data_IF_212289484846
#
_entry.id   IF_212289484846
#
_cell.length_a   1.000
_cell.length_b   1.000
_cell.length_c   1.000
_cell.angle_alpha   90.00
_cell.angle_beta   90.00
_cell.angle_gamma   90.00
#
_symmetry.space_group_name_H-M   'P 1'
#
loop_
_entity.id
_entity.type
_entity.pdbx_description
1 polymer ?
#
# COMPACT_ATOMS: atom_id res chain seq x y z
N UNK A 1 7.59 -5.35 -16.37
CA UNK A 1 7.01 -5.81 -15.16
C UNK A 1 7.82 -5.59 -14.33
N UNK A 2 8.27 -4.61 -13.61
CA UNK A 2 9.14 -4.43 -12.22
C UNK A 2 8.50 -4.84 -10.93
N UNK A 3 9.38 -4.80 -10.08
CA UNK A 3 8.85 -4.93 -8.58
C UNK A 3 8.01 -3.66 -8.18
N UNK A 4 6.74 -4.14 -7.45
CA UNK A 4 6.12 -2.88 -7.18
C UNK A 4 4.79 -2.44 -7.79
N UNK A 5 4.80 -3.04 -9.28
CA UNK A 5 3.90 -2.62 -10.32
C UNK A 5 2.83 -3.24 -9.95
N UNK A 6 1.41 -2.70 -10.13
CA UNK A 6 0.18 -3.00 -10.12
C UNK A 6 -0.09 -4.30 -11.23
N UNK A 7 -0.41 -5.41 -10.92
CA UNK A 7 -0.78 -6.01 -11.30
C UNK A 7 -2.05 -6.51 -11.64
N UNK A 8 -3.29 -6.61 -10.45
CA UNK A 8 -4.37 -6.67 -10.43
C UNK A 8 -4.97 -5.83 -9.99
N UNK A 9 -6.07 -5.52 -9.84
CA UNK A 9 -7.03 -4.82 -8.81
C UNK A 9 -8.75 -5.48 -9.03
N UNK A 10 -9.25 -5.16 -7.85
CA UNK A 10 -10.46 -5.84 -8.40
C UNK A 10 -11.34 -5.49 -6.64
N UNK A 11 -12.58 -5.97 -7.31
CA UNK A 11 -13.84 -6.20 -5.72
C UNK A 11 -13.33 -7.86 -5.66
N UNK A 12 -13.24 -8.18 -4.70
CA UNK A 12 -13.68 -9.45 -4.04
C UNK A 12 -15.01 -9.61 -3.09
N UNK A 13 -15.88 -10.81 -3.66
CA UNK A 13 -17.32 -10.72 -2.87
C UNK A 13 -17.31 -12.17 -2.49
N UNK A 14 -17.86 -12.26 -1.32
CA UNK A 14 -17.69 -13.40 -0.62
C UNK A 14 -18.85 -13.60 0.14
N UNK A 15 -19.61 -14.91 -0.39
CA UNK A 15 -21.15 -15.28 0.63
C UNK A 15 -20.66 -16.40 0.71
N UNK A 16 -20.88 -16.91 2.18
CA UNK A 16 -20.83 -18.53 2.32
C UNK A 16 -22.20 -18.80 2.33
N UNK A 17 -22.11 -19.95 1.06
CA UNK A 17 -23.74 -20.40 1.42
C UNK A 17 -23.57 -21.33 2.61
N UNK A 18 -22.72 -21.41 3.70
CA UNK A 18 -23.30 -22.37 4.84
C UNK A 18 -23.81 -21.58 5.91
N UNK A 19 -23.69 -20.46 5.91
CA UNK A 19 -24.69 -19.65 6.41
C UNK A 19 -24.17 -19.13 7.80
N UNK A 20 -22.91 -19.07 7.50
CA UNK A 20 -21.72 -18.90 8.99
C UNK A 20 -21.21 -16.88 9.05
N UNK A 21 -21.04 -17.16 7.57
CA UNK A 21 -19.85 -15.56 7.21
C UNK A 21 -21.31 -14.74 6.56
N UNK A 22 -21.55 -13.41 7.35
CA UNK A 22 -21.99 -12.41 6.65
C UNK A 22 -21.07 -11.80 5.60
N UNK A 23 -22.35 -11.23 4.39
CA UNK A 23 -21.67 -11.07 2.91
C UNK A 23 -20.89 -10.30 3.13
N UNK A 24 -19.74 -10.00 2.43
CA UNK A 24 -18.62 -9.39 2.19
C UNK A 24 -17.90 -8.79 1.23
N UNK A 25 -18.30 -7.94 0.76
CA UNK A 25 -17.28 -7.16 -0.42
C UNK A 25 -16.00 -6.64 0.22
N UNK A 26 -15.30 -6.87 -0.60
CA UNK A 26 -13.75 -6.78 -0.35
C UNK A 26 -13.03 -5.92 -1.59
N UNK A 27 -12.64 -4.30 -1.63
CA UNK A 27 -11.43 -4.08 -2.57
C UNK A 27 -10.17 -4.11 -2.26
N UNK A 28 -9.59 -5.05 -3.38
CA UNK A 28 -7.96 -5.13 -3.30
C UNK A 28 -7.19 -5.11 -4.54
N UNK A 29 -5.63 -4.76 -4.34
CA UNK A 29 -4.78 -4.31 -5.32
C UNK A 29 -3.70 -5.04 -5.03
N UNK A 30 -3.49 -6.37 -5.75
CA UNK A 30 -2.08 -6.92 -6.00
C UNK A 30 -1.09 -6.10 -6.79
N UNK A 31 0.17 -5.94 -6.06
CA UNK A 31 1.53 -5.57 -6.35
C UNK A 31 2.36 -6.55 -6.74
N UNK A 32 3.38 -6.39 -7.42
CA UNK A 32 4.43 -7.59 -7.25
C UNK A 32 5.43 -7.13 -6.47
N UNK A 33 5.59 -8.14 -5.17
CA UNK A 33 6.48 -7.63 -4.25
C UNK A 33 7.84 -8.35 -4.94
N UNK A 34 8.05 -9.03 -5.94
CA UNK A 34 8.90 -9.53 -6.34
C UNK A 34 8.94 -9.82 -8.06
N UNK A 35 9.53 -9.81 -8.86
CA UNK A 35 10.03 -10.00 -10.51
C UNK A 35 9.95 -11.44 -10.06
N UNK A 36 10.05 -12.08 -9.64
CA UNK A 36 9.46 -13.88 -9.51
C UNK A 36 7.99 -14.19 -9.35
N UNK A 37 7.61 -13.10 -9.83
CA UNK A 37 6.02 -13.06 -9.65
C UNK A 37 4.83 -13.33 -8.08
N UNK A 38 5.85 -13.08 -6.53
CA UNK A 38 5.35 -12.98 -5.52
C UNK A 38 4.18 -11.68 -5.32
N UNK A 39 3.39 -11.41 -4.98
CA UNK A 39 2.61 -9.77 -4.69
C UNK A 39 2.19 -9.87 -3.53
N UNK A 40 2.41 -8.98 -3.08
CA UNK A 40 1.61 -8.05 -2.07
C UNK A 40 0.23 -7.72 -2.00
N UNK A 41 -0.52 -8.21 -1.42
CA UNK A 41 -2.13 -8.10 -1.58
C UNK A 41 -3.05 -6.69 -0.73
N UNK A 42 -2.94 -5.88 -0.91
CA UNK A 42 -3.36 -4.45 -0.35
C UNK A 42 -4.99 -4.89 -0.29
N UNK A 43 -5.61 -5.02 1.18
CA UNK A 43 -7.24 -5.13 1.04
C UNK A 43 -7.67 -3.48 1.18
N UNK A 44 -8.30 -2.79 -0.07
CA UNK A 44 -8.04 -1.45 0.51
C UNK A 44 -9.92 -1.27 1.21
N UNK A 45 -10.76 -2.05 1.20
CA UNK A 45 -11.47 -1.27 1.87
C UNK A 45 -12.69 -2.51 1.96
N UNK A 46 -13.31 -2.58 3.19
CA UNK A 46 -14.29 -4.35 3.54
C UNK A 46 -14.95 -3.59 3.80
N UNK A 47 -16.25 -4.12 3.53
CA UNK A 47 -17.80 -3.99 3.24
C UNK A 47 -18.34 -5.13 3.86
N UNK A 48 -19.21 -5.08 5.22
CA UNK A 48 -19.99 -6.52 5.93
C UNK A 48 -20.86 -6.34 5.91
N UNK A 49 -21.74 -7.01 5.11
CA UNK A 49 -23.35 -7.09 5.84
C UNK A 49 -23.63 -7.06 7.56
N UNK A 50 -24.96 -6.28 8.00
CA UNK A 50 -24.88 -6.48 8.56
C UNK A 50 -24.64 -5.63 10.58
N UNK A 51 -23.18 -4.83 10.41
CA UNK A 51 -23.04 -4.24 11.27
C UNK A 51 -23.08 -2.88 11.92
N UNK A 52 -24.29 -2.52 11.25
CA UNK A 52 -24.81 -1.44 12.29
C UNK A 52 -26.40 -1.65 11.36
N UNK A 53 -27.25 -1.40 12.68
CA UNK A 53 -28.56 -1.45 12.76
C UNK A 53 -29.65 -0.43 12.00
N UNK A 54 -30.29 -1.32 11.06
CA UNK A 54 -31.20 -0.54 9.87
C UNK A 54 -31.97 -1.63 9.25
N UNK A 55 -33.51 -1.50 9.81
CA UNK A 55 -34.10 -2.49 9.35
C UNK A 55 -34.57 -2.05 8.01
N UNK A 56 -34.46 -3.47 7.22
CA UNK A 56 -35.36 -2.95 6.05
C UNK A 56 -34.35 -2.54 4.77
N UNK A 57 -33.20 -1.87 4.65
CA UNK A 57 -32.48 -1.73 3.06
C UNK A 57 -31.86 -3.29 2.70
N UNK A 58 -32.56 -3.63 1.37
CA UNK A 58 -32.34 -4.97 0.37
C UNK A 58 -30.87 -4.92 0.69
N UNK A 59 -30.83 -6.16 0.83
CA UNK A 59 -29.24 -6.77 0.41
C UNK A 59 -28.72 -6.26 -0.66
N UNK A 60 -29.59 -6.10 -2.23
CA UNK A 60 -28.97 -5.28 -3.15
C UNK A 60 -28.64 -4.35 -2.96
N UNK A 61 -29.35 -3.79 -2.46
CA UNK A 61 -28.74 -2.06 -2.31
C UNK A 61 -27.42 -1.98 -1.50
N UNK A 62 -27.05 -2.75 -0.37
CA UNK A 62 -26.21 -2.56 0.17
C UNK A 62 -24.83 -3.13 -0.72
N UNK A 63 -24.82 -4.48 -1.57
CA UNK A 63 -24.28 -4.70 -2.54
C UNK A 63 -23.93 -3.75 -3.67
N UNK A 64 -25.14 -3.74 -4.29
CA UNK A 64 -24.52 -2.54 -5.28
C UNK A 64 -23.83 -1.23 -4.78
N UNK A 65 -24.16 -0.95 -3.63
CA UNK A 65 -23.76 0.36 -3.09
C UNK A 65 -21.94 0.18 -2.69
N UNK A 66 -21.84 -1.44 -1.70
CA UNK A 66 -20.25 -1.58 -1.47
C UNK A 66 -19.63 -1.43 -2.37
N UNK A 67 -20.53 -2.21 -3.86
CA UNK A 67 -19.28 -2.53 -4.67
C UNK A 67 -19.31 -1.41 -5.67
N UNK A 68 -19.80 -0.43 -5.88
CA UNK A 68 -19.46 0.59 -6.52
C UNK A 68 -18.48 1.38 -5.39
N UNK A 69 -18.57 1.73 -4.30
CA UNK A 69 -17.42 1.93 -3.45
C UNK A 69 -16.31 1.03 -3.57
N UNK A 70 -16.32 0.17 -3.09
CA UNK A 70 -14.97 -0.87 -4.07
C UNK A 70 -14.24 -0.58 -5.12
N UNK A 71 -14.92 -0.35 -6.44
CA UNK A 71 -14.26 0.63 -7.64
C UNK A 71 -14.08 1.64 -7.80
N UNK A 72 -14.89 2.09 -6.79
CA UNK A 72 -14.19 3.71 -6.36
C UNK A 72 -13.09 3.63 -5.78
N UNK A 73 -12.59 2.76 -4.58
CA UNK A 73 -11.43 2.50 -4.05
C UNK A 73 -10.41 2.40 -4.98
N UNK A 74 -10.66 1.52 -5.95
CA UNK A 74 -9.55 1.65 -6.78
C UNK A 74 -8.93 2.58 -7.63
N UNK A 75 -9.75 3.60 -8.23
CA UNK A 75 -9.87 4.33 -8.56
C UNK A 75 -8.34 5.00 -8.13
N UNK A 76 -8.77 4.86 -6.60
CA UNK A 76 -8.37 6.63 -6.31
C UNK A 76 -6.78 5.90 -5.69
N UNK A 77 -6.58 4.65 -5.72
CA UNK A 77 -5.53 3.75 -5.71
C UNK A 77 -4.39 4.19 -6.48
N UNK A 78 -5.08 3.81 -8.26
CA UNK A 78 -4.61 3.73 -9.28
C UNK A 78 -3.92 5.54 -9.31
N UNK A 79 -4.83 6.62 -9.43
CA UNK A 79 -4.98 7.59 -9.19
C UNK A 79 -3.28 8.03 -8.53
N UNK A 80 -3.41 7.52 -7.30
CA UNK A 80 -2.55 8.14 -6.35
C UNK A 80 -0.87 7.55 -7.20
N UNK A 81 -1.13 6.53 -7.62
CA UNK A 81 0.22 5.82 -7.50
C UNK A 81 0.70 6.61 -9.02
N UNK A 82 -0.16 7.38 -10.12
CA UNK A 82 0.46 8.07 -10.78
C UNK A 82 0.38 9.74 -10.13
N UNK A 83 -0.07 9.99 -9.08
CA UNK A 83 0.57 11.41 -8.06
C UNK A 83 2.32 10.95 -7.83
N UNK A 84 2.20 9.93 -7.49
CA UNK A 84 3.69 9.28 -6.83
C UNK A 84 4.48 9.38 -7.65
N UNK A 85 4.00 8.91 -8.84
CA UNK A 85 5.41 8.60 -9.87
C UNK A 85 5.99 10.18 -10.45
N UNK A 86 4.69 11.40 -10.36
CA UNK A 86 4.97 12.81 -11.08
C UNK A 86 5.73 13.23 -9.42
N UNK A 87 5.25 13.12 -8.17
CA UNK A 87 6.08 13.23 -6.93
C UNK A 87 7.70 13.06 -7.25
N UNK A 88 8.29 13.75 -8.08
CA UNK A 88 9.96 14.04 -8.34
C UNK A 88 10.04 14.28 -6.72
N UNK A 89 11.47 13.36 -6.42
CA UNK A 89 12.26 13.33 -5.04
C UNK A 89 13.93 14.46 -6.01
N UNK A 90 14.01 15.88 -5.31
CA UNK A 90 15.21 16.06 -5.50
C UNK A 90 16.91 15.12 -5.52
N UNK A 91 17.38 15.10 -6.52
CA UNK A 91 18.54 14.39 -5.66
C UNK A 91 19.46 14.41 -4.34
N UNK A 92 19.40 15.55 -4.34
CA UNK A 92 19.71 15.95 -2.29
C UNK A 92 18.85 15.49 -1.50
N UNK A 93 17.92 15.43 -1.60
CA UNK A 93 16.66 14.75 -1.11
C UNK A 93 16.39 13.36 -0.47
N UNK A 94 16.90 12.63 -1.79
CA UNK A 94 16.98 10.85 -1.78
C UNK A 94 17.26 10.30 -0.39
N UNK A 95 18.41 10.89 -0.61
CA UNK A 95 19.25 9.44 1.02
C UNK A 95 18.20 10.34 2.50
N UNK A 96 17.86 11.19 2.56
CA UNK A 96 17.13 11.99 3.75
C UNK A 96 15.67 11.17 3.32
N UNK A 97 15.04 11.14 2.50
CA UNK A 97 14.05 10.22 2.57
C UNK A 97 13.60 8.85 2.97
N UNK A 98 15.21 8.32 2.20
CA UNK A 98 14.95 6.71 2.60
C UNK A 98 15.35 6.56 3.84
N UNK A 99 16.04 7.49 4.42
CA UNK A 99 16.47 7.27 6.42
C UNK A 99 15.11 7.71 7.00
N UNK A 100 13.96 8.92 6.45
CA UNK A 100 12.80 8.49 6.90
C UNK A 100 12.35 7.56 7.04
N UNK A 101 12.11 6.36 6.09
CA UNK A 101 11.19 5.33 5.93
C UNK A 101 11.73 4.16 6.65
N UNK A 102 13.25 4.31 6.33
CA UNK A 102 14.03 3.15 7.55
C UNK A 102 13.67 3.21 9.01
N UNK A 103 13.50 4.88 9.51
CA UNK A 103 13.74 4.89 11.18
C UNK A 103 12.08 4.61 10.97
N UNK A 104 11.13 4.63 10.38
CA UNK A 104 9.41 4.51 10.54
C UNK A 104 9.03 2.86 10.41
N UNK A 105 10.21 2.66 9.54
CA UNK A 105 9.39 0.74 9.38
C UNK A 105 10.21 0.50 10.57
N UNK A 106 11.13 0.87 11.73
CA UNK A 106 12.07 0.15 12.64
C UNK A 106 12.97 -0.65 12.15
N UNK A 107 13.57 -0.22 10.42
CA UNK A 107 14.51 -1.20 10.17
C UNK A 107 15.99 -0.53 9.87
N UNK A 108 16.76 -1.36 11.03
CA UNK A 108 18.34 -0.66 11.49
C UNK A 108 19.27 -2.35 10.99
N UNK A 109 20.65 -1.38 11.07
CA UNK A 109 21.75 -2.56 10.87
C UNK A 109 21.51 -2.97 9.75
N UNK A 110 22.43 -4.34 9.75
CA UNK A 110 22.09 -4.64 8.36
C UNK A 110 21.26 -5.06 6.96
N UNK A 111 20.02 -4.60 7.63
CA UNK A 111 19.08 -4.81 7.03
C UNK A 111 18.73 -3.38 6.11
N UNK A 112 19.31 -2.33 6.73
CA UNK A 112 19.38 -0.58 6.42
C UNK A 112 20.31 -0.67 5.89
N UNK A 113 21.36 -0.86 5.73
CA UNK A 113 22.54 -1.15 4.95
C UNK A 113 22.75 -1.89 3.69
N UNK A 114 22.00 -2.79 3.41
CA UNK A 114 21.90 -3.57 2.29
C UNK A 114 20.52 -3.28 1.41
N UNK A 115 19.57 -2.17 2.19
CA UNK A 115 18.48 -0.78 1.36
C UNK A 115 19.02 -0.15 0.87
N UNK A 116 20.29 0.61 1.72
CA UNK A 116 20.86 1.86 1.10
C UNK A 116 21.38 1.61 -0.06
N UNK A 117 22.09 -0.22 -0.47
CA UNK A 117 22.73 -0.32 -1.17
C UNK A 117 22.30 -0.42 -2.40
N UNK A 118 20.74 -0.99 -2.27
CA UNK A 118 19.93 -1.19 -3.28
C UNK A 118 19.43 -0.22 -4.04
N UNK A 119 19.23 1.20 -3.54
CA UNK A 119 19.42 2.80 -3.33
C UNK A 119 20.34 3.53 -3.92
N UNK A 120 21.56 3.27 -3.78
CA UNK A 120 22.94 3.54 -4.35
C UNK A 120 22.78 2.85 -5.83
N UNK A 121 22.28 1.43 -6.31
CA UNK A 121 22.69 0.88 -7.56
C UNK A 121 21.27 1.19 -8.26
N UNK A 122 20.24 1.41 -8.06
CA UNK A 122 18.74 2.06 -8.47
C UNK A 122 18.18 3.31 -7.57
N UNK A 123 18.76 4.35 -7.80
CA UNK A 123 18.63 5.70 -7.34
C UNK A 123 16.71 5.81 -7.04
N UNK A 124 16.28 6.27 -5.90
CA UNK A 124 14.74 6.07 -6.08
C UNK A 124 14.59 7.65 -6.71
N UNK A 125 13.98 7.66 -7.93
CA UNK A 125 13.59 9.37 -8.22
C UNK A 125 12.52 9.64 -7.62
N UNK A 126 11.52 9.28 -7.42
CA UNK A 126 10.08 9.28 -7.47
C UNK A 126 9.55 8.53 -5.82
N UNK A 127 8.85 9.21 -5.23
CA UNK A 127 7.55 8.71 -4.48
C UNK A 127 7.49 7.22 -4.52
N UNK A 128 7.18 6.96 -5.96
CA UNK A 128 6.61 5.49 -5.90
C UNK A 128 8.00 4.23 -5.98
N UNK A 129 9.47 5.18 -6.52
CA UNK A 129 10.36 4.26 -6.65
C UNK A 129 10.62 4.07 -5.03
N UNK A 130 10.83 4.99 -4.14
CA UNK A 130 10.84 4.39 -2.71
C UNK A 130 9.66 3.41 -2.17
N UNK A 131 8.69 3.84 -2.55
CA UNK A 131 7.33 2.88 -2.32
C UNK A 131 8.34 1.48 -3.27
N UNK A 132 8.50 0.98 -4.53
CA UNK A 132 8.86 -0.33 -4.66
C UNK A 132 10.18 -0.52 -4.03
N UNK A 133 10.98 0.17 -4.19
CA UNK A 133 12.70 -0.09 -3.44
C UNK A 133 12.19 -0.47 -1.98
N UNK A 134 10.82 -0.09 -1.50
CA UNK A 134 10.95 -0.90 0.51
C UNK A 134 10.29 -2.05 -0.11
N UNK A 135 8.88 -1.97 -0.72
CA UNK A 135 8.45 -3.05 -1.55
C UNK A 135 9.30 -4.60 -1.53
N UNK A 136 10.24 -3.96 -2.77
CA UNK A 136 11.31 -5.50 -2.60
C UNK A 136 12.29 -5.57 -1.57
N UNK A 137 12.66 -4.59 -0.78
CA UNK A 137 13.71 -5.01 0.19
C UNK A 137 12.84 -5.92 1.61
N UNK A 138 11.33 -5.38 1.69
CA UNK A 138 11.12 -6.33 3.04
C UNK A 138 10.53 -7.47 2.07
N UNK A 139 10.25 -7.88 1.01
CA UNK A 139 10.31 -9.12 0.70
C UNK A 139 11.15 -10.28 0.52
N UNK A 140 12.19 -9.58 0.29
CA UNK A 140 14.01 -10.48 0.46
C UNK A 140 15.07 -10.34 1.56
N UNK A 141 15.12 -8.99 2.08
CA UNK A 141 15.81 -8.83 3.24
C UNK A 141 15.33 -9.59 4.70
N UNK A 142 13.95 -9.48 5.17
CA UNK A 142 13.24 -9.18 6.15
C UNK A 142 12.64 -10.83 6.76
N UNK A 143 13.44 -11.49 7.29
CA UNK A 143 12.56 -12.62 7.50
C UNK A 143 11.43 -12.72 8.88
N UNK A 144 11.61 -11.50 9.81
CA UNK A 144 10.42 -11.82 10.97
C UNK A 144 9.01 -11.36 9.94
N UNK A 145 8.36 -11.87 10.50
CA UNK A 145 6.90 -11.56 9.96
C UNK A 145 5.99 -10.28 10.17
N UNK A 146 6.51 -10.18 11.59
CA UNK A 146 6.25 -8.57 12.48
C UNK A 146 6.43 -7.47 11.71
N UNK A 147 8.19 -7.55 11.27
CA UNK A 147 8.82 -6.67 10.37
C UNK A 147 8.72 -6.63 9.04
N UNK A 148 8.13 -7.43 8.74
CA UNK A 148 7.55 -7.67 7.24
C UNK A 148 6.30 -6.88 6.80
N UNK A 149 5.16 -6.79 8.24
CA UNK A 149 4.02 -6.76 8.02
C UNK A 149 4.34 -5.03 8.24
N UNK A 150 4.97 -4.39 9.53
CA UNK A 150 5.32 -3.18 9.51
C UNK A 150 5.76 -2.56 8.98
N UNK A 151 6.67 -2.80 8.22
CA UNK A 151 7.41 -2.12 6.94
C UNK A 151 6.35 -1.77 5.88
N UNK A 152 5.79 -2.78 5.17
CA UNK A 152 4.51 -3.24 4.96
C UNK A 152 3.07 -1.75 5.00
N UNK A 153 3.09 -1.60 6.27
CA UNK A 153 2.12 -1.16 6.38
C UNK A 153 2.63 0.45 6.75
N UNK A 154 3.91 0.68 6.39
CA UNK A 154 4.27 1.66 6.31
C UNK A 154 4.41 2.55 4.56
N UNK A 155 4.98 1.74 4.04
CA UNK A 155 4.95 1.24 2.55
C UNK A 155 3.62 1.90 2.40
N UNK A 156 2.43 0.95 3.10
CA UNK A 156 1.04 1.25 2.33
C UNK A 156 0.45 2.88 3.08
N UNK A 157 1.61 3.37 4.18
CA UNK A 157 0.82 4.98 4.89
C UNK A 157 1.39 6.18 3.57
N UNK A 158 2.63 5.43 2.56
CA UNK A 158 3.00 6.29 1.61
C UNK A 158 1.72 6.66 0.49
N UNK A 159 0.77 5.53 0.03
CA UNK A 159 -0.25 5.81 -0.56
C UNK A 159 -1.28 6.37 -0.03
N UNK A 160 -1.65 6.88 1.06
CA UNK A 160 -2.60 7.90 1.68
C UNK A 160 -2.00 9.25 1.79
N UNK A 161 -2.80 9.92 1.36
CA UNK A 161 -2.25 11.32 1.12
C UNK A 161 -2.02 12.12 2.76
N UNK A 162 -3.23 11.88 3.49
CA UNK A 162 -2.96 12.40 5.05
C UNK A 162 -1.73 11.82 5.86
N UNK A 163 -1.42 10.35 5.75
CA UNK A 163 -0.37 9.56 6.31
C UNK A 163 0.94 9.84 5.22
N UNK A 164 0.83 10.29 3.87
CA UNK A 164 2.25 9.90 3.14
C UNK A 164 2.86 11.52 4.06
N UNK A 165 1.90 12.80 4.29
CA UNK A 165 2.46 14.04 4.20
C UNK A 165 2.88 13.84 5.79
N UNK A 166 2.44 13.09 6.46
CA UNK A 166 2.79 13.37 7.62
C UNK A 166 4.41 12.15 8.03
N UNK A 167 4.65 11.13 7.50
CA UNK A 167 5.96 10.40 6.88
C UNK A 167 6.87 11.33 6.45
N UNK A 168 6.69 11.54 4.86
CA UNK A 168 7.52 12.16 4.06
C UNK A 168 7.95 13.35 4.96
N UNK A 169 9.28 13.41 4.98
CA UNK A 169 10.17 14.64 5.19
C UNK A 169 10.14 16.27 4.67
N UNK A 170 10.16 15.56 3.35
CA UNK A 170 9.27 16.69 2.60
C UNK A 170 8.25 17.70 2.00
N UNK A 171 7.21 16.31 2.48
CA UNK A 171 6.02 17.17 2.45
C UNK A 171 5.24 17.37 3.97
N UNK A 172 5.94 16.79 5.00
CA UNK A 172 5.71 17.04 6.19
C UNK A 172 6.23 18.72 6.59
N UNK A 173 7.32 18.75 6.19
CA UNK A 173 8.20 20.47 6.26
C UNK A 173 7.52 21.35 5.37
N UNK A 174 6.36 21.37 4.54
CA UNK A 174 6.28 22.52 3.75
C UNK A 174 4.56 22.45 4.99
N UNK A 175 4.37 21.60 5.66
CA UNK A 175 3.02 21.97 6.43
C UNK A 175 3.09 22.56 8.01
N UNK A 176 4.14 23.25 7.92
CA UNK A 176 4.26 24.51 9.14
C UNK A 176 4.83 25.61 8.69
#
# INVERSE_FOLDING_TARGET
VVAGDLVQAGAQVTFSPIGTVDPLVQSYALRLACTNGMTNNTILREFHYGGGGGDGDDIWQWFRRSSREAYNSLHRIVERYRQMMDEQIPADQRAMMLEAMLREAKISGEEANAIRAMAIENPPESSYDLLNLMSQATSHLLEDPRRIRRAQNVVASYTSETEHARVCPVCHSRRN
#
